data_IF_596711326604
#
_entry.id   IF_596711326604
#
_cell.length_a   1.000
_cell.length_b   1.000
_cell.length_c   1.000
_cell.angle_alpha   90.00
_cell.angle_beta   90.00
_cell.angle_gamma   90.00
#
_symmetry.space_group_name_H-M   'P 1'
#
loop_
_entity.id
_entity.type
_entity.pdbx_description
1 polymer ?
#
# COMPACT_ATOMS: atom_id res chain seq x y z
N UNK A 1 -5.31 5.54 2.02
CA UNK A 1 -3.58 5.13 1.39
C UNK A 1 -2.48 5.40 2.25
N UNK A 2 -2.41 7.37 2.83
CA UNK A 2 -1.69 7.64 4.34
C UNK A 2 -1.15 6.59 5.30
N UNK A 3 -2.73 6.00 5.50
CA UNK A 3 -2.94 5.32 6.66
C UNK A 3 -1.83 4.21 7.01
N UNK A 4 -1.81 3.22 6.02
CA UNK A 4 -0.75 2.70 5.23
C UNK A 4 0.23 2.36 4.98
N UNK A 5 1.25 3.59 4.47
CA UNK A 5 2.29 4.44 4.93
C UNK A 5 2.78 4.84 6.07
N UNK A 6 1.86 4.94 6.75
CA UNK A 6 1.76 5.24 8.22
C UNK A 6 1.71 4.85 8.83
N UNK A 7 1.04 3.41 9.17
CA UNK A 7 1.03 2.30 9.91
C UNK A 7 2.52 1.40 9.54
N UNK A 8 3.33 1.84 8.60
CA UNK A 8 4.25 0.73 8.38
C UNK A 8 5.82 1.80 8.41
N UNK A 9 5.44 3.38 8.55
CA UNK A 9 6.35 4.22 9.13
C UNK A 9 6.74 3.77 10.63
N UNK A 10 5.55 3.31 11.41
CA UNK A 10 5.84 3.45 12.63
C UNK A 10 5.59 1.66 12.88
N UNK A 11 5.80 0.87 12.61
CA UNK A 11 6.20 -0.38 12.39
C UNK A 11 5.02 -0.93 12.56
N UNK A 12 3.91 -0.51 13.13
CA UNK A 12 2.12 -1.07 12.82
C UNK A 12 2.04 -2.79 12.13
N UNK A 13 2.69 -2.58 10.88
CA UNK A 13 2.51 -3.50 9.74
C UNK A 13 4.55 -3.57 9.41
N UNK A 14 4.46 -4.98 8.49
CA UNK A 14 5.47 -5.40 8.14
C UNK A 14 5.79 -4.87 6.32
N UNK A 15 4.77 -4.86 6.08
CA UNK A 15 4.51 -4.61 4.65
C UNK A 15 3.54 -3.77 4.39
N UNK A 16 3.37 -3.25 2.89
CA UNK A 16 2.13 -2.23 3.17
C UNK A 16 1.74 -3.14 1.48
N UNK A 17 2.52 -3.72 0.62
CA UNK A 17 1.83 -4.76 -0.83
C UNK A 17 0.52 -5.66 -0.55
N UNK A 18 0.74 -6.44 0.01
CA UNK A 18 -0.26 -7.85 0.25
C UNK A 18 -1.97 -7.22 1.42
N UNK A 19 -1.31 -5.64 1.65
CA UNK A 19 -2.45 -4.74 1.87
C UNK A 19 -3.11 -3.81 1.08
N UNK A 20 -2.55 -3.87 0.55
CA UNK A 20 -2.72 -2.71 -1.18
C UNK A 20 -2.98 -3.47 -1.96
N UNK A 21 -3.44 -4.69 -1.71
CA UNK A 21 -3.46 -5.98 -2.98
C UNK A 21 -4.43 -6.33 -2.62
N UNK A 22 -4.89 -6.59 -1.60
CA UNK A 22 -6.22 -7.17 -1.07
C UNK A 22 -7.20 -6.17 -1.21
N UNK A 23 -7.32 -4.37 -0.67
CA UNK A 23 -7.82 -3.37 -1.21
C UNK A 23 -8.15 -3.73 -2.63
N UNK A 24 -7.36 -3.53 -3.57
CA UNK A 24 -7.46 -4.10 -5.14
C UNK A 24 -8.52 -4.89 -5.56
N UNK A 25 -7.95 -6.52 -4.74
CA UNK A 25 -8.84 -8.02 -5.41
C UNK A 25 -9.74 -8.63 -4.51
N UNK A 26 -9.83 -7.63 -3.09
CA UNK A 26 -10.97 -8.08 -2.43
C UNK A 26 -11.85 -7.44 -2.59
N UNK A 27 -11.87 -6.12 -1.88
CA UNK A 27 -12.59 -5.08 -1.64
C UNK A 27 -13.22 -3.81 -2.88
N UNK A 28 -12.32 -4.91 -3.82
CA UNK A 28 -13.13 -3.90 -5.47
C UNK A 28 -12.66 -2.26 -5.69
N UNK A 29 -11.41 -2.14 -4.58
CA UNK A 29 -10.80 -0.14 -4.68
C UNK A 29 -10.15 -0.60 -6.08
N UNK A 30 -10.33 0.71 -7.11
CA UNK A 30 -9.48 0.87 -7.72
C UNK A 30 -8.28 1.75 -7.63
N UNK A 31 -7.35 1.14 -8.18
CA UNK A 31 -6.13 1.95 -7.39
C UNK A 31 -5.12 2.10 -8.72
N UNK A 32 -5.40 3.18 -9.18
CA UNK A 32 -4.35 3.90 -10.64
C UNK A 32 -2.96 2.88 -10.57
N UNK A 33 -2.68 2.48 -11.45
CA UNK A 33 -1.16 1.99 -11.63
C UNK A 33 -0.01 3.17 -10.71
N UNK A 34 0.01 4.13 -11.52
CA UNK A 34 1.09 5.36 -11.00
C UNK A 34 0.91 5.24 -9.14
N UNK A 35 -0.45 5.54 -8.85
CA UNK A 35 -0.82 5.75 -7.36
C UNK A 35 -0.09 3.96 -6.46
N UNK A 36 -0.49 3.60 -6.95
CA UNK A 36 0.03 1.99 -6.42
C UNK A 36 1.41 1.97 -6.19
N UNK A 37 2.50 1.88 -7.75
CA UNK A 37 3.86 2.13 -7.82
C UNK A 37 4.38 3.36 -6.94
N UNK A 38 3.81 4.32 -6.60
CA UNK A 38 3.97 5.35 -5.40
C UNK A 38 4.35 5.02 -4.18
N UNK A 39 3.39 4.36 -3.95
CA UNK A 39 3.08 3.87 -2.79
C UNK A 39 4.26 2.58 -2.63
N UNK A 40 4.42 2.18 -2.95
CA UNK A 40 5.51 0.97 -2.62
C UNK A 40 6.77 1.86 -2.70
N UNK A 41 6.87 2.94 -4.09
CA UNK A 41 8.62 3.58 -3.78
C UNK A 41 8.40 4.10 -2.39
N UNK A 42 7.13 5.25 -1.61
CA UNK A 42 7.30 6.00 -0.47
C UNK A 42 7.55 5.09 0.49
N UNK A 43 7.65 3.33 0.55
CA UNK A 43 7.76 2.51 1.70
C UNK A 43 8.59 1.30 1.22
N UNK A 44 9.68 1.51 0.05
CA UNK A 44 10.68 1.05 -0.76
C UNK A 44 10.22 -0.51 -0.60
N UNK A 45 9.40 -0.65 -1.36
CA UNK A 45 9.00 -2.12 -1.29
C UNK A 45 8.48 -2.63 -3.15
N UNK A 46 9.86 -1.76 -3.89
CA UNK A 46 9.46 -1.81 -5.44
C UNK A 46 9.73 -3.21 -6.06
#
# INVERSE_FOLDING_TARGET
>A
MGILVEAKQQGLISTVKPLLDALINQAGFWVDAHLYNKVLQLVDEQ
#
